data_IF_676309426551
#
_entry.id   IF_676309426551
#
_cell.length_a   1.000
_cell.length_b   1.000
_cell.length_c   1.000
_cell.angle_alpha   90.00
_cell.angle_beta   90.00
_cell.angle_gamma   90.00
#
_symmetry.space_group_name_H-M   'P 1'
#
loop_
_entity.id
_entity.type
_entity.pdbx_description
1 polymer ?
#
# COMPACT_ATOMS: atom_id res chain seq x y z
N UNK A 1 -36.38 5.20 -4.76
CA UNK A 1 -34.94 5.95 -4.53
C UNK A 1 -34.21 5.93 -5.37
N UNK A 2 -33.51 7.23 -5.73
CA UNK A 2 -32.20 7.11 -6.66
C UNK A 2 -31.45 6.85 -5.99
N UNK A 3 -30.78 5.79 -5.75
CA UNK A 3 -28.96 5.97 -4.97
C UNK A 3 -28.54 6.42 -6.40
N UNK A 4 -27.99 8.00 -6.30
CA UNK A 4 -26.85 8.85 -6.94
C UNK A 4 -26.14 7.85 -6.93
N UNK A 5 -25.41 7.39 -8.18
CA UNK A 5 -24.01 6.43 -8.48
C UNK A 5 -23.39 8.08 -7.59
N UNK A 6 -22.63 6.99 -6.29
CA UNK A 6 -21.05 7.92 -6.15
C UNK A 6 -20.17 8.53 -7.02
N UNK A 7 -20.33 8.95 -7.91
CA UNK A 7 -18.92 9.56 -8.82
C UNK A 7 -17.76 9.77 -8.11
N UNK A 8 -16.82 8.79 -8.24
CA UNK A 8 -15.48 9.22 -7.52
C UNK A 8 -14.84 9.92 -9.12
N UNK A 9 -14.12 11.03 -8.13
CA UNK A 9 -13.47 11.89 -9.09
C UNK A 9 -11.16 11.69 -8.85
N UNK A 10 -10.93 11.23 -8.31
CA UNK A 10 -9.84 11.21 -7.58
C UNK A 10 -9.49 9.56 -6.81
N UNK A 11 -8.61 8.93 -7.14
CA UNK A 11 -8.13 7.55 -6.65
C UNK A 11 -6.66 7.66 -6.01
N UNK A 12 -6.59 7.80 -4.90
CA UNK A 12 -5.48 7.23 -3.44
C UNK A 12 -5.14 6.07 -3.70
N UNK A 13 -3.72 5.89 -4.17
CA UNK A 13 -2.88 4.11 -4.32
C UNK A 13 -2.17 4.42 -3.45
N UNK A 14 -2.60 2.76 -2.46
CA UNK A 14 -0.84 2.64 -2.14
C UNK A 14 0.04 2.03 -2.89
N UNK A 15 1.09 1.43 -2.54
CA UNK A 15 2.27 1.47 -3.12
C UNK A 15 3.09 -0.48 -2.99
N UNK A 16 3.33 -0.50 -1.83
CA UNK A 16 3.83 -1.75 -1.98
C UNK A 16 2.34 -3.01 -1.44
N UNK A 17 2.87 -4.48 -2.24
CA UNK A 17 1.88 -4.89 -1.62
C UNK A 17 0.33 -4.28 -2.94
N UNK A 18 0.06 -3.33 -3.33
CA UNK A 18 -0.76 -3.08 -3.88
C UNK A 18 -0.26 -2.96 -5.33
N UNK A 19 -0.03 -1.56 -5.55
CA UNK A 19 0.75 -1.90 -7.56
C UNK A 19 2.14 -2.63 -7.36
N UNK A 20 3.09 -2.62 -6.31
CA UNK A 20 4.39 -3.26 -6.18
C UNK A 20 4.26 -4.47 -5.40
N UNK A 21 4.82 -5.62 -6.46
CA UNK A 21 4.35 -7.00 -6.13
C UNK A 21 5.99 -7.20 -5.26
N UNK A 22 5.92 -6.85 -3.68
CA UNK A 22 7.24 -7.03 -3.33
C UNK A 22 7.17 -7.91 -2.14
N UNK A 23 5.71 -8.52 -1.92
CA UNK A 23 5.62 -9.47 -1.11
C UNK A 23 6.65 -10.38 -0.36
N UNK A 24 6.90 -11.19 -1.22
CA UNK A 24 7.89 -12.49 -1.17
C UNK A 24 9.31 -11.55 -0.86
N UNK A 25 9.96 -10.42 -1.79
CA UNK A 25 10.76 -9.53 -1.17
C UNK A 25 11.03 -9.45 0.31
N UNK A 26 9.80 -8.83 0.94
CA UNK A 26 9.82 -8.13 2.23
C UNK A 26 9.72 -10.02 3.32
N UNK A 27 9.07 -10.57 2.99
CA UNK A 27 9.22 -11.62 4.00
C UNK A 27 10.33 -12.74 3.55
N UNK A 28 11.17 -12.53 2.58
CA UNK A 28 12.53 -13.11 2.63
C UNK A 28 13.27 -12.14 3.40
N UNK A 29 13.38 -11.33 2.98
CA UNK A 29 14.20 -9.82 3.86
C UNK A 29 13.91 -10.68 5.81
N UNK A 30 12.44 -10.25 5.91
CA UNK A 30 12.42 -10.74 7.10
C UNK A 30 12.73 -11.74 8.01
N UNK A 31 13.12 -12.82 6.97
CA UNK A 31 13.88 -14.32 7.31
C UNK A 31 15.14 -14.46 7.53
N UNK A 32 15.91 -13.41 7.01
CA UNK A 32 17.03 -12.84 6.94
C UNK A 32 17.63 -12.70 8.40
N UNK A 33 16.68 -11.67 8.95
CA UNK A 33 16.69 -10.93 10.11
C UNK A 33 16.40 -11.85 11.18
N UNK A 34 15.39 -12.70 11.26
CA UNK A 34 15.24 -13.72 12.10
C UNK A 34 16.16 -14.78 11.96
N UNK A 35 16.70 -15.27 10.95
CA UNK A 35 18.08 -15.94 10.68
C UNK A 35 19.29 -15.55 11.71
N UNK A 36 19.59 -14.05 11.44
CA UNK A 36 20.82 -13.49 11.98
C UNK A 36 20.41 -13.35 13.60
N UNK A 37 19.45 -13.73 13.95
CA UNK A 37 19.20 -13.38 15.23
C UNK A 37 18.92 -15.01 16.21
N UNK A 38 18.81 -15.91 15.54
CA UNK A 38 18.73 -17.71 15.80
C UNK A 38 17.13 -17.94 16.19
N UNK A 39 16.19 -16.87 15.72
CA UNK A 39 14.84 -16.75 15.90
C UNK A 39 14.47 -18.17 14.36
N UNK A 40 13.02 -18.59 14.63
CA UNK A 40 12.72 -19.25 13.44
C UNK A 40 11.99 -18.54 12.44
N UNK A 41 12.21 -18.74 11.24
CA UNK A 41 11.89 -18.48 10.38
C UNK A 41 10.44 -18.74 9.83
N UNK A 42 9.82 -17.84 9.41
CA UNK A 42 8.06 -18.01 9.09
C UNK A 42 8.13 -18.15 7.38
N UNK A 43 7.06 -19.01 7.19
CA UNK A 43 6.27 -18.97 5.63
C UNK A 43 5.65 -17.78 4.91
N UNK A 44 5.36 -17.61 3.76
CA UNK A 44 4.33 -16.67 3.10
C UNK A 44 3.16 -15.89 4.02
N UNK A 45 2.29 -17.54 4.13
CA UNK A 45 1.53 -17.83 4.61
C UNK A 45 1.32 -16.99 6.23
N UNK A 46 2.29 -17.44 7.05
CA UNK A 46 2.23 -17.16 8.49
C UNK A 46 2.71 -14.74 8.08
N UNK A 47 3.33 -15.00 7.41
CA UNK A 47 3.92 -13.53 6.89
C UNK A 47 2.32 -12.81 6.74
N UNK A 48 1.65 -12.91 6.31
CA UNK A 48 0.14 -12.35 5.65
C UNK A 48 -0.20 -12.30 7.18
N UNK A 49 -0.85 -13.63 7.59
CA UNK A 49 -1.70 -13.64 8.89
C UNK A 49 -0.66 -12.36 10.02
N UNK A 50 0.70 -12.25 10.03
CA UNK A 50 0.96 -11.64 11.22
C UNK A 50 1.27 -10.05 10.98
N UNK A 51 1.47 -9.70 10.00
CA UNK A 51 2.04 -8.54 8.86
C UNK A 51 0.92 -7.40 9.17
N UNK A 52 1.29 -6.36 9.89
CA UNK A 52 0.44 -5.27 11.15
C UNK A 52 1.25 -4.10 10.99
N UNK A 53 0.53 -2.38 11.25
CA UNK A 53 1.02 -1.35 11.27
C UNK A 53 0.59 -1.36 12.85
N UNK A 54 1.35 -0.68 13.70
CA UNK A 54 3.32 0.26 13.50
C UNK A 54 3.36 -1.48 13.19
N UNK A 55 4.77 -0.83 12.46
CA UNK A 55 5.94 -2.50 12.12
C UNK A 55 6.58 -3.00 12.47
N UNK A 56 6.91 -2.21 14.15
CA UNK A 56 7.08 -2.84 14.98
C UNK A 56 6.52 -3.49 15.87
N UNK A 57 5.04 -4.17 15.71
CA UNK A 57 4.38 -4.70 16.60
C UNK A 57 4.26 -6.68 15.05
N UNK A 58 4.09 -5.65 14.02
CA UNK A 58 5.18 -7.02 13.39
C UNK A 58 6.46 -7.66 13.76
N UNK A 59 7.51 -7.22 14.16
CA UNK A 59 8.54 -7.49 14.70
C UNK A 59 8.61 -8.33 15.27
N UNK A 60 7.70 -7.90 16.14
CA UNK A 60 7.62 -8.76 17.52
C UNK A 60 6.32 -9.80 18.02
N UNK A 61 5.20 -9.91 16.31
CA UNK A 61 5.08 -11.02 16.39
C UNK A 61 6.07 -12.21 15.65
N UNK A 62 6.67 -11.69 14.76
CA UNK A 62 7.49 -12.46 14.19
C UNK A 62 8.51 -13.19 15.34
N UNK A 63 9.11 -12.53 16.55
CA UNK A 63 9.47 -13.03 17.13
C UNK A 63 11.00 -12.50 17.95
N UNK A 64 10.99 -11.45 17.09
CA UNK A 64 11.81 -9.75 17.94
C UNK A 64 11.63 -9.92 19.29
N UNK A 65 12.36 -9.53 20.26
CA UNK A 65 12.60 -8.86 21.40
C UNK A 65 13.00 -7.68 21.97
N UNK A 66 13.85 -7.54 20.60
CA UNK A 66 14.51 -6.07 20.99
C UNK A 66 15.70 -6.15 21.95
N UNK A 67 16.17 -6.74 22.32
CA UNK A 67 17.27 -7.06 23.27
C UNK A 67 18.59 -7.15 23.22
N UNK A 68 18.73 -7.88 21.78
CA UNK A 68 20.18 -7.80 21.22
C UNK A 68 20.07 -6.93 20.53
N UNK A 69 19.10 -6.56 19.15
CA UNK A 69 19.30 -5.44 18.07
C UNK A 69 18.18 -4.41 18.34
N UNK A 70 17.64 -2.84 18.38
CA UNK A 70 16.66 -2.41 18.58
C UNK A 70 16.05 -2.68 17.27
N UNK A 71 14.80 -1.82 17.53
CA UNK A 71 14.00 -1.66 16.21
C UNK A 71 14.68 -1.05 15.22
N UNK A 72 15.22 0.03 15.69
CA UNK A 72 15.96 0.93 14.74
C UNK A 72 17.28 0.37 13.88
N UNK A 73 17.74 0.06 14.89
CA UNK A 73 18.95 -1.21 14.31
C UNK A 73 18.25 -2.09 13.07
N UNK A 74 17.09 -2.90 13.61
CA UNK A 74 16.63 -4.14 12.54
C UNK A 74 15.64 -3.13 11.27
N UNK A 75 15.36 -2.30 11.50
CA UNK A 75 14.82 -1.85 10.65
C UNK A 75 15.59 -1.00 9.51
N UNK A 76 16.57 -0.55 9.98
CA UNK A 76 17.27 0.16 9.12
C UNK A 76 18.37 -1.21 8.28
N UNK A 77 18.68 -2.51 8.89
CA UNK A 77 19.10 -3.93 8.51
C UNK A 77 18.04 -3.83 7.06
N UNK A 78 16.80 -4.40 7.03
CA UNK A 78 15.81 -4.80 6.36
C UNK A 78 15.55 -3.59 5.27
N UNK A 79 15.65 -1.95 5.67
CA UNK A 79 15.73 -1.32 4.32
C UNK A 79 16.87 -1.40 3.72
N UNK A 80 18.22 -1.60 3.77
CA UNK A 80 19.59 -1.96 3.31
C UNK A 80 19.25 -3.48 2.69
N UNK A 81 18.79 -4.24 2.74
CA UNK A 81 18.38 -5.35 2.08
C UNK A 81 17.25 -5.40 0.96
N UNK A 82 16.44 -4.95 1.56
CA UNK A 82 15.31 -4.73 0.40
C UNK A 82 15.77 -3.60 -0.65
N UNK A 83 16.29 -2.19 -0.19
CA UNK A 83 16.81 -1.39 -1.45
C UNK A 83 17.43 -2.13 -2.10
N UNK A 84 18.45 -2.91 -1.58
CA UNK A 84 19.44 -3.79 -2.77
C UNK A 84 18.80 -4.88 -3.73
N UNK A 85 17.30 -5.65 -3.78
CA UNK A 85 16.67 -6.32 -4.21
C UNK A 85 15.16 -5.92 -5.08
N UNK A 86 15.21 -4.68 -4.35
CA UNK A 86 13.78 -4.15 -4.62
C UNK A 86 13.08 -4.21 -6.53
N UNK A 87 14.25 -3.71 -6.97
CA UNK A 87 14.68 -4.00 -8.89
C UNK A 87 14.04 -5.24 -9.16
N UNK A 88 14.69 -6.36 -8.33
CA UNK A 88 14.00 -7.75 -9.24
C UNK A 88 12.67 -7.97 -8.94
N UNK A 89 11.83 -7.06 -8.03
CA UNK A 89 10.53 -6.81 -8.30
C UNK A 89 9.49 -6.23 -9.46
N UNK A 90 8.11 -6.78 -9.68
CA UNK A 90 7.86 -6.51 -10.96
C UNK A 90 6.65 -5.13 -10.00
N UNK A 91 5.45 -4.83 -11.05
CA UNK A 91 4.08 -4.20 -10.96
C UNK A 91 3.44 -5.65 -11.06
N UNK A 92 2.47 -5.69 -10.30
CA UNK A 92 1.31 -6.78 -10.26
C UNK A 92 0.69 -6.40 -11.66
N UNK A 93 0.21 -7.70 -12.03
CA UNK A 93 -0.27 -7.67 -13.22
C UNK A 93 -1.48 -6.84 -13.70
N UNK A 94 -2.04 -6.59 -14.64
CA UNK A 94 -2.79 -5.39 -14.70
C UNK A 94 -2.78 -3.95 -13.91
N UNK A 95 -1.76 -3.53 -13.64
CA UNK A 95 -1.83 -1.94 -12.96
C UNK A 95 -1.32 -0.76 -13.95
N UNK A 96 -0.35 -1.56 -15.21
CA UNK A 96 -0.48 -0.10 -16.00
C UNK A 96 -1.35 -0.10 -16.91
N UNK A 97 -2.21 -0.79 -17.18
CA UNK A 97 -3.41 -1.26 -18.06
C UNK A 97 -4.83 -0.20 -17.16
N UNK A 98 -4.76 -0.94 -15.83
CA UNK A 98 -5.80 0.02 -15.16
C UNK A 98 -5.44 1.80 -15.02
N UNK A 99 -4.08 2.16 -14.69
CA UNK A 99 -3.27 3.09 -14.63
C UNK A 99 -3.91 3.83 -15.47
N UNK A 100 -4.10 3.31 -16.86
CA UNK A 100 -4.02 3.92 -18.40
C UNK A 100 -5.54 4.28 -18.31
N UNK A 101 -5.80 3.14 -18.57
CA UNK A 101 -7.86 3.47 -18.11
C UNK A 101 -8.28 4.59 -17.74
N UNK A 102 -8.05 4.31 -16.37
CA UNK A 102 -8.37 5.79 -15.30
C UNK A 102 -7.82 6.62 -16.00
N UNK A 103 -6.85 6.89 -16.33
CA UNK A 103 -6.10 8.33 -16.78
C UNK A 103 -7.15 8.80 -17.97
N UNK A 104 -7.12 7.86 -19.36
CA UNK A 104 -8.09 7.98 -20.34
C UNK A 104 -9.87 8.53 -20.21
N UNK A 105 -9.99 7.94 -18.83
CA UNK A 105 -11.41 9.06 -18.47
C UNK A 105 -11.60 10.20 -17.52
N UNK A 106 -10.24 10.55 -17.13
CA UNK A 106 -9.65 11.96 -16.51
C UNK A 106 -10.15 11.19 -15.18
N UNK A 107 -9.73 10.42 -14.56
CA UNK A 107 -9.52 10.02 -13.51
C UNK A 107 -8.34 10.42 -12.87
N UNK A 108 -8.18 11.34 -11.48
CA UNK A 108 -6.82 11.88 -10.80
C UNK A 108 -6.76 10.94 -10.11
N UNK A 109 -5.18 10.76 -10.24
CA UNK A 109 -4.59 9.63 -9.42
C UNK A 109 -3.83 9.91 -8.80
N UNK A 110 -3.57 8.89 -7.30
CA UNK A 110 -2.57 10.47 -6.30
C UNK A 110 -1.92 8.79 -5.85
N UNK A 111 -0.60 8.66 -5.43
CA UNK A 111 0.13 7.82 -4.95
C UNK A 111 0.37 8.42 -3.45
N UNK A 112 0.39 7.33 -2.39
CA UNK A 112 0.49 7.73 -1.03
C UNK A 112 0.97 6.28 -0.40
N UNK A 113 2.03 6.74 0.12
CA UNK A 113 2.86 5.01 0.69
C UNK A 113 3.79 5.29 2.01
N UNK A 114 3.94 4.21 3.00
CA UNK A 114 4.67 4.46 3.94
C UNK A 114 5.89 3.86 3.45
N UNK A 115 6.50 4.25 2.49
CA UNK A 115 7.65 3.71 1.44
C UNK A 115 8.26 5.55 2.02
N UNK A 116 9.51 5.63 1.71
CA UNK A 116 10.67 6.64 2.00
C UNK A 116 10.39 7.84 0.78
N UNK A 117 10.09 9.14 0.99
CA UNK A 117 9.82 9.85 -0.33
C UNK A 117 10.75 9.74 -1.75
N UNK A 118 12.60 9.38 -1.18
CA UNK A 118 13.06 9.53 -2.20
C UNK A 118 13.30 8.38 -3.05
N UNK A 119 13.01 7.04 -2.80
CA UNK A 119 12.89 5.55 -2.58
C UNK A 119 11.87 5.85 -3.57
N UNK A 120 10.90 5.79 -3.44
CA UNK A 120 9.81 5.76 -3.88
C UNK A 120 9.18 6.59 -5.13
N UNK A 121 10.07 7.93 -5.24
CA UNK A 121 10.46 8.33 -6.29
C UNK A 121 11.15 7.90 -7.34
N UNK A 122 12.38 7.42 -7.11
CA UNK A 122 12.99 6.53 -8.26
C UNK A 122 12.42 5.15 -8.74
N UNK A 123 11.83 4.23 -7.84
CA UNK A 123 11.31 3.67 -8.29
C UNK A 123 10.52 3.75 -9.54
N UNK A 124 9.79 4.70 -8.68
CA UNK A 124 8.23 4.70 -9.89
C UNK A 124 9.19 5.18 -11.43
N UNK A 125 9.96 5.73 -11.15
CA UNK A 125 10.58 6.68 -12.69
C UNK A 125 11.31 4.88 -13.32
N UNK A 126 11.98 4.44 -12.31
CA UNK A 126 12.24 3.22 -13.04
C UNK A 126 11.25 2.31 -13.54
N UNK A 127 9.75 1.98 -13.34
CA UNK A 127 8.64 1.80 -14.48
C UNK A 127 7.96 2.13 -15.00
N UNK A 128 8.46 4.00 -15.31
CA UNK A 128 8.53 4.62 -15.61
C UNK A 128 6.88 5.57 -15.71
N UNK A 129 6.06 5.03 -14.66
CA UNK A 129 4.57 5.25 -14.09
C UNK A 129 4.49 6.55 -13.53
N UNK A 130 5.70 7.42 -12.96
CA UNK A 130 5.26 8.45 -11.68
C UNK A 130 4.14 9.46 -13.01
N UNK A 131 4.30 9.55 -13.98
CA UNK A 131 3.39 10.48 -14.65
C UNK A 131 2.07 9.94 -14.46
N UNK A 132 1.52 8.72 -14.08
CA UNK A 132 0.07 8.76 -14.38
C UNK A 132 -0.67 9.34 -12.39
N UNK A 133 0.19 9.88 -11.96
CA UNK A 133 -0.03 10.31 -10.50
C UNK A 133 0.24 12.00 -10.49
N UNK A 134 -0.87 12.48 -10.04
CA UNK A 134 -0.62 14.35 -9.65
C UNK A 134 0.04 14.06 -8.44
N UNK A 135 -0.14 13.53 -7.51
CA UNK A 135 0.77 13.83 -6.12
C UNK A 135 1.32 12.33 -5.99
N UNK A 136 2.20 12.05 -5.49
CA UNK A 136 3.39 11.58 -4.83
C UNK A 136 3.52 11.84 -3.51
N UNK A 137 3.12 10.71 -2.34
CA UNK A 137 3.57 11.06 -1.30
C UNK A 137 4.18 9.91 -0.39
N UNK A 138 5.20 10.61 0.46
CA UNK A 138 5.96 9.15 1.08
C UNK A 138 6.74 9.83 2.35
N UNK A 139 6.83 8.84 3.23
CA UNK A 139 7.57 9.22 4.45
C UNK A 139 8.77 9.73 4.44
N UNK A 140 9.14 10.34 5.31
CA UNK A 140 10.54 11.33 4.90
C UNK A 140 11.94 10.37 5.90
N UNK A 141 11.12 9.11 6.07
CA UNK A 141 12.07 8.27 7.19
C UNK A 141 11.75 7.02 6.71
N UNK A 142 12.41 5.63 7.09
CA UNK A 142 12.56 4.59 6.71
C UNK A 142 11.75 3.87 7.74
N UNK A 143 10.62 4.18 8.79
CA UNK A 143 10.54 3.52 9.91
C UNK A 143 8.66 2.75 9.82
N UNK A 144 8.05 2.92 8.29
CA UNK A 144 7.06 2.85 8.28
C UNK A 144 5.91 3.07 9.63
N UNK A 145 6.33 4.04 10.48
CA UNK A 145 5.35 4.62 11.06
C UNK A 145 3.75 4.57 11.12
N UNK A 146 3.77 5.05 9.83
CA UNK A 146 1.92 5.11 9.07
C UNK A 146 2.13 6.38 8.01
N UNK A 147 1.06 6.03 7.72
CA UNK A 147 0.82 7.65 6.34
C UNK A 147 -0.37 8.12 6.88
N UNK A 148 -1.22 8.13 7.73
CA UNK A 148 -2.74 8.76 8.07
C UNK A 148 -2.22 10.60 7.95
N UNK A 149 -0.88 11.07 8.90
CA UNK A 149 -0.77 12.27 8.82
C UNK A 149 -0.86 12.78 7.61
N UNK A 150 0.29 12.09 6.44
CA UNK A 150 0.26 12.51 5.25
C UNK A 150 -1.34 12.49 4.20
N UNK A 151 -2.05 11.31 4.38
CA UNK A 151 -3.43 11.58 3.85
C UNK A 151 -4.18 12.67 4.13
N UNK A 152 -4.26 12.81 5.57
CA UNK A 152 -4.94 14.11 5.60
C UNK A 152 -4.54 14.98 5.05
N UNK A 153 -3.24 15.45 4.85
CA UNK A 153 -2.81 17.04 3.92
C UNK A 153 -2.78 16.50 2.51
N UNK A 154 -2.79 15.43 2.11
CA UNK A 154 -3.23 15.12 0.67
C UNK A 154 -4.59 15.23 0.28
N UNK A 155 -5.49 14.82 1.51
CA UNK A 155 -7.24 14.71 1.02
C UNK A 155 -7.49 16.41 0.93
N UNK A 156 -7.14 17.31 1.86
CA UNK A 156 -7.28 18.61 2.02
C UNK A 156 -6.89 19.61 0.94
N UNK A 157 -5.44 18.89 0.14
CA UNK A 157 -5.15 19.67 -1.15
C UNK A 157 -5.72 19.04 -2.17
N UNK A 158 -6.74 17.72 -2.29
CA UNK A 158 -7.59 17.67 -3.07
C UNK A 158 -9.03 18.30 -3.20
N UNK A 159 -9.05 18.13 -2.09
CA UNK A 159 -10.51 19.05 -1.72
C UNK A 159 -10.40 20.26 -1.88
N UNK A 160 -9.06 21.48 -1.81
CA UNK A 160 -8.99 22.56 -1.55
C UNK A 160 -9.31 22.50 -3.38
N UNK A 161 -8.53 22.11 -4.17
CA UNK A 161 -8.51 22.50 -5.51
C UNK A 161 -9.57 22.68 -6.58
N UNK A 162 -10.87 22.53 -6.06
CA UNK A 162 -12.55 23.04 -6.51
C UNK A 162 -12.55 21.53 -7.49
N UNK A 163 -11.78 20.54 -7.36
CA UNK A 163 -13.18 19.45 -8.13
C UNK A 163 -13.84 18.93 -6.95
N UNK A 164 -15.01 19.09 -6.86
CA UNK A 164 -15.87 18.37 -6.22
C UNK A 164 -16.04 17.05 -6.74
N UNK A 165 -15.69 16.32 -5.80
CA UNK A 165 -15.61 14.69 -6.12
C UNK A 165 -15.16 13.74 -5.37
N UNK A 166 -15.47 12.39 -4.78
CA UNK A 166 -15.61 11.64 -3.99
C UNK A 166 -14.11 11.23 -4.31
N UNK A 167 -13.28 10.58 -3.29
CA UNK A 167 -11.83 9.96 -3.03
C UNK A 167 -12.04 8.46 -2.94
N UNK A 168 -11.76 7.64 -3.64
CA UNK A 168 -11.59 5.88 -3.60
C UNK A 168 -9.86 5.96 -3.20
N UNK A 169 -9.63 5.50 -1.70
CA UNK A 169 -8.62 4.76 -1.32
C UNK A 169 -8.37 3.20 -1.68
N UNK A 170 -7.40 2.86 -2.24
CA UNK A 170 -7.05 1.50 -3.03
C UNK A 170 -6.04 1.00 -2.08
N UNK A 171 -5.54 0.10 -1.43
CA UNK A 171 -4.53 -0.45 -1.07
C UNK A 171 -4.61 -1.95 -0.49
N UNK A 172 -3.87 -2.45 0.18
CA UNK A 172 -3.87 -3.83 0.86
C UNK A 172 -3.93 -4.35 2.01
N UNK A 173 -4.07 -3.32 3.08
CA UNK A 173 -3.71 -3.58 4.45
C UNK A 173 -5.24 -2.60 5.25
N UNK A 174 -5.23 -3.40 6.25
CA UNK A 174 -6.29 -3.03 7.14
C UNK A 174 -5.91 -1.58 7.51
N UNK A 175 -4.92 -0.87 7.11
CA UNK A 175 -3.43 0.35 7.91
C UNK A 175 -4.55 1.19 6.58
N UNK A 176 -4.88 0.97 5.17
CA UNK A 176 -5.21 1.51 4.34
C UNK A 176 -6.70 1.67 4.37
N UNK A 177 -7.21 0.52 5.17
CA UNK A 177 -8.76 1.36 5.47
C UNK A 177 -8.85 2.02 6.59
N UNK A 178 -8.30 1.87 7.77
CA UNK A 178 -8.36 2.64 8.89
C UNK A 178 -7.41 4.54 7.89
N UNK A 179 -7.08 4.59 7.36
CA UNK A 179 -6.17 5.30 6.39
C UNK A 179 -7.75 5.99 5.49
N UNK A 180 -8.19 5.42 5.02
CA UNK A 180 -9.60 5.74 4.24
C UNK A 180 -10.53 6.35 5.10
N UNK A 181 -10.72 5.93 6.40
CA UNK A 181 -11.93 6.22 7.65
C UNK A 181 -11.29 7.74 8.22
N UNK A 182 -10.03 7.57 8.34
CA UNK A 182 -10.08 9.07 8.61
C UNK A 182 -9.50 10.67 7.74
N UNK A 183 -9.25 10.02 6.45
CA UNK A 183 -9.71 11.11 5.77
C UNK A 183 -11.29 10.97 4.67
N UNK A 184 -12.03 9.83 5.69
CA UNK A 184 -13.67 10.59 4.80
C UNK A 184 -13.65 9.58 3.69
N UNK A 185 -12.68 9.27 2.82
CA UNK A 185 -13.07 8.61 1.94
C UNK A 185 -13.61 6.74 1.72
N UNK A 186 -14.06 6.82 0.62
CA UNK A 186 -14.51 4.76 0.64
C UNK A 186 -12.92 4.54 0.00
N UNK A 187 -13.14 2.92 0.42
CA UNK A 187 -11.77 1.86 0.16
C UNK A 187 -11.74 0.66 -0.29
N UNK A 188 -11.42 0.54 -0.93
CA UNK A 188 -11.38 -1.03 -1.39
C UNK A 188 -9.73 -1.59 -1.34
N UNK A 189 -9.87 -2.81 -1.29
CA UNK A 189 -8.84 -3.64 -0.49
C UNK A 189 -8.20 -4.67 -1.83
N UNK A 190 -7.14 -5.06 -1.92
CA UNK A 190 -7.14 -5.75 -2.64
C UNK A 190 -5.98 -6.93 -1.91
N UNK A 191 -6.01 -8.37 -2.11
CA UNK A 191 -5.78 -9.21 -0.81
C UNK A 191 -4.72 -10.07 -1.32
N UNK A 192 -4.07 -9.61 -2.61
CA UNK A 192 -2.62 -10.06 -3.22
C UNK A 192 -1.51 -9.95 -1.91
N UNK A 193 -1.59 -9.08 -1.73
CA UNK A 193 -0.95 -7.52 -0.76
C UNK A 193 -0.59 -8.66 0.02
N UNK A 194 0.21 -7.79 1.30
CA UNK A 194 0.84 -8.33 2.55
C UNK A 194 -0.21 -8.49 3.71
N UNK A 195 -1.16 -8.42 3.49
CA UNK A 195 -2.46 -8.81 4.46
C UNK A 195 -2.98 -10.27 3.98
N UNK A 196 -3.61 -11.02 4.73
CA UNK A 196 -4.70 -12.16 4.65
C UNK A 196 -5.72 -11.93 4.15
N UNK A 197 -6.16 -12.38 3.42
CA UNK A 197 -7.43 -12.15 2.50
C UNK A 197 -8.42 -12.12 4.12
N UNK A 198 -8.57 -13.52 4.53
CA UNK A 198 -9.97 -13.74 5.80
C UNK A 198 -9.76 -12.33 6.91
N UNK A 199 -8.29 -11.69 6.97
CA UNK A 199 -8.25 -10.64 8.28
C UNK A 199 -9.08 -9.40 7.38
N UNK A 200 -8.91 -9.12 6.07
CA UNK A 200 -9.54 -7.95 4.92
C UNK A 200 -10.87 -8.17 5.11
N UNK A 201 -11.59 -9.38 4.79
CA UNK A 201 -12.90 -10.14 4.73
C UNK A 201 -13.80 -9.04 5.88
N UNK A 202 -13.12 -9.02 7.04
CA UNK A 202 -14.19 -8.96 8.31
C UNK A 202 -13.98 -7.37 8.72
N UNK A 203 -13.46 -6.54 7.94
CA UNK A 203 -13.90 -5.10 7.87
C UNK A 203 -15.00 -4.85 6.75
N UNK A 204 -15.39 -6.07 5.75
CA UNK A 204 -16.95 -5.86 5.63
C UNK A 204 -16.97 -5.07 4.23
N UNK A 205 -15.93 -4.34 3.76
CA UNK A 205 -15.93 -3.48 2.38
C UNK A 205 -15.61 -4.67 1.16
N UNK A 206 -15.70 -3.97 0.41
CA UNK A 206 -14.83 -4.15 -1.14
C UNK A 206 -13.42 -4.68 -1.10
N UNK A 207 -13.63 -6.26 -1.60
CA UNK A 207 -12.32 -6.82 -1.80
C UNK A 207 -12.52 -7.46 -2.97
N UNK A 208 -11.15 -7.18 -3.66
CA UNK A 208 -10.89 -7.44 -5.11
C UNK A 208 -9.19 -8.35 -4.67
N UNK A 209 -9.42 -9.83 -5.29
CA UNK A 209 -8.68 -10.67 -5.68
C UNK A 209 -7.12 -10.25 -6.27
N UNK A 210 -7.13 -9.39 -7.21
CA UNK A 210 -6.39 -9.06 -8.54
C UNK A 210 -7.38 -7.58 -9.28
N UNK A 211 -6.10 -7.25 -9.92
CA UNK A 211 -6.67 -6.18 -10.80
C UNK A 211 -7.36 -6.64 -12.06
N UNK A 212 -7.41 -7.35 -12.26
CA UNK A 212 -8.83 -7.70 -13.07
C UNK A 212 -10.28 -7.72 -12.50
N UNK A 213 -10.70 -7.65 -11.11
CA UNK A 213 -11.35 -7.66 -10.44
C UNK A 213 -11.58 -6.72 -9.86
N UNK A 214 -10.68 -5.82 -9.48
CA UNK A 214 -10.56 -4.45 -9.41
C UNK A 214 -10.99 -3.76 -10.31
N UNK A 215 -10.99 -3.58 -11.65
CA UNK A 215 -10.73 -3.23 -13.06
C UNK A 215 -12.60 -3.58 -12.92
N UNK A 216 -13.11 -4.80 -12.40
CA UNK A 216 -14.77 -4.87 -12.29
C UNK A 216 -14.97 -3.99 -11.57
N UNK A 217 -15.13 -4.11 -10.22
CA UNK A 217 -15.92 -3.51 -9.65
C UNK A 217 -15.52 -2.00 -9.78
N UNK A 218 -14.57 -1.29 -10.25
CA UNK A 218 -14.23 0.17 -10.66
C UNK A 218 -15.72 0.68 -11.68
N UNK A 219 -15.76 0.21 -12.77
CA UNK A 219 -16.63 0.04 -14.27
C UNK A 219 -17.92 0.20 -13.59
N UNK A 220 -17.75 -0.53 -11.94
CA UNK A 220 -19.61 0.08 -11.60
C UNK A 220 -19.77 1.11 -11.12
N UNK A 221 -18.97 1.84 -10.93
CA UNK A 221 -18.21 3.09 -9.86
C UNK A 221 -18.58 4.52 -11.16
N UNK A 222 -17.47 4.01 -11.87
CA UNK A 222 -17.62 5.43 -12.79
C UNK A 222 -18.46 5.60 -14.04
N UNK A 223 -19.38 4.29 -14.37
CA UNK A 223 -20.26 4.74 -15.15
C UNK A 223 -21.44 5.32 -14.55
#
# INVERSE_FOLDING_TARGET
MNQSSKLYSHIIWDWNGTLFNDVELCANVMNLLLTQESLQNISIKKYKEIFTFPVIEYYKIAGHTFERNSFEVLGKQFMDEYETRKNNCGLFPGVIELLSSLKSINIQQHLLSAYEQNSLNSILKYFAIDSYFQNIVGLDNIYAGGKAHLAQKLAMKIRSNGLAGNILLIGDTIHDFEVAEEINSDCILISHGHQDEERLLKLGIPIAKDFQELNFLLKGLFN
#
